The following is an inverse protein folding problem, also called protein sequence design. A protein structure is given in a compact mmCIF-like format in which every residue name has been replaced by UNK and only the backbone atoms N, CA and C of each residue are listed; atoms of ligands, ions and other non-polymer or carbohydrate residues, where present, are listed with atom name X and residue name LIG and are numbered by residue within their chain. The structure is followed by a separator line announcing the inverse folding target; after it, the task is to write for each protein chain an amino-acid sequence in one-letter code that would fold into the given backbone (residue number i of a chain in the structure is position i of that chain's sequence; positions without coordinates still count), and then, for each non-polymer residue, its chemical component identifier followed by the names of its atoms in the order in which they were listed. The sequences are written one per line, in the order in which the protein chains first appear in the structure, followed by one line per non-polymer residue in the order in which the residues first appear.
data_IF_211680177222
#
_entry.id   IF_211680177222
#
_cell.length_a   1.000
_cell.length_b   1.000
_cell.length_c   1.000
_cell.angle_alpha   90.00
_cell.angle_beta   90.00
_cell.angle_gamma   90.00
#
_symmetry.space_group_name_H-M   'P 1'
#
loop_
_entity.id
_entity.type
_entity.pdbx_description
1 polymer ?
#
# COMPACT_ATOMS: atom_id res chain seq x y z
N UNK A 1 10.97 17.76 14.79
CA UNK A 1 9.89 17.21 14.71
C UNK A 1 10.53 15.53 15.10
N UNK A 2 9.56 15.00 15.51
CA UNK A 2 9.38 13.90 16.27
C UNK A 2 9.26 12.74 15.18
N UNK A 3 10.21 11.44 14.58
CA UNK A 3 9.94 10.46 13.58
C UNK A 3 8.66 9.56 14.41
N UNK A 4 7.38 9.51 13.88
CA UNK A 4 6.40 8.46 14.34
C UNK A 4 6.28 7.35 13.17
N UNK A 5 6.44 5.55 13.86
CA UNK A 5 5.57 4.85 13.02
C UNK A 5 4.48 4.25 13.50
N UNK A 6 3.77 4.11 12.54
CA UNK A 6 2.34 3.30 12.47
C UNK A 6 2.62 2.24 12.61
N UNK A 7 1.15 1.52 12.71
CA UNK A 7 1.43 -0.04 12.45
C UNK A 7 -0.13 -0.35 12.08
N UNK A 8 -0.27 -0.81 10.75
CA UNK A 8 -2.24 -1.13 10.60
C UNK A 8 -1.65 -2.91 10.17
N UNK A 9 -2.69 -3.41 10.94
CA UNK A 9 -3.23 -4.91 10.47
C UNK A 9 -4.10 -5.05 9.52
N UNK A 10 -3.82 -5.54 7.68
CA UNK A 10 -5.27 -5.47 7.21
C UNK A 10 -5.46 -7.25 7.12
N UNK A 11 -6.67 -7.15 6.62
CA UNK A 11 -7.15 -9.05 6.19
C UNK A 11 -7.33 -9.27 4.76
N UNK A 12 -6.99 -9.96 4.02
CA UNK A 12 -7.58 -10.18 2.88
C UNK A 12 -7.40 -11.82 2.71
N UNK A 13 -6.92 -11.94 1.01
CA UNK A 13 -6.93 -13.38 0.41
C UNK A 13 -5.64 -13.02 -0.43
N UNK A 14 -4.99 -13.66 -0.10
CA UNK A 14 -3.36 -13.71 -0.47
C UNK A 14 -3.64 -15.08 -1.63
N UNK A 15 -3.56 -15.09 -3.04
CA UNK A 15 -3.73 -16.21 -4.32
C UNK A 15 -2.34 -16.30 -4.48
N UNK A 16 -2.00 -17.46 -4.76
CA UNK A 16 -0.64 -17.95 -5.38
C UNK A 16 -1.16 -19.90 -6.05
N UNK A 17 -0.63 -19.81 -7.05
CA UNK A 17 -0.95 -21.05 -7.71
C UNK A 17 -2.47 -21.71 -8.01
N UNK A 18 -3.53 -20.56 -8.05
CA UNK A 18 -4.83 -20.93 -8.33
C UNK A 18 -5.78 -21.50 -6.26
N UNK A 19 -4.44 -20.79 -5.70
CA UNK A 19 -5.02 -21.72 -4.44
C UNK A 19 -5.42 -20.05 -3.34
N UNK A 20 -6.12 -19.63 -2.80
CA UNK A 20 -6.94 -18.41 -1.71
C UNK A 20 -6.48 -19.13 -0.58
N UNK A 21 -5.96 -18.22 -0.14
CA UNK A 21 -5.25 -17.95 1.56
C UNK A 21 -6.21 -16.60 2.12
N UNK A 22 -6.42 -17.01 3.29
CA UNK A 22 -7.15 -15.62 4.20
C UNK A 22 -5.51 -15.45 5.32
N UNK A 23 -5.03 -13.91 4.93
CA UNK A 23 -3.96 -13.65 4.90
C UNK A 23 -4.15 -12.53 5.94
N UNK A 24 -3.12 -11.87 7.13
CA UNK A 24 -3.00 -10.90 7.27
C UNK A 24 -1.58 -9.82 7.08
N UNK A 25 -1.95 -8.91 7.06
CA UNK A 25 -0.30 -8.22 5.93
C UNK A 25 -0.40 -6.91 7.43
N UNK A 26 0.62 -6.43 7.52
CA UNK A 26 1.61 -5.17 8.32
C UNK A 26 1.29 -4.24 7.14
N UNK A 27 0.66 -3.06 7.52
CA UNK A 27 0.70 -1.63 6.87
C UNK A 27 1.73 -0.98 7.51
N UNK A 28 2.35 -0.16 7.32
CA UNK A 28 3.67 0.22 8.06
C UNK A 28 3.60 2.21 7.31
N UNK A 29 3.23 3.28 8.74
CA UNK A 29 2.98 4.34 8.21
C UNK A 29 4.31 5.24 9.33
N UNK A 30 5.16 5.44 7.92
CA UNK A 30 6.18 6.24 8.25
C UNK A 30 6.40 7.93 8.44
N UNK A 31 6.37 8.01 9.43
CA UNK A 31 6.55 9.81 8.91
C UNK A 31 6.62 10.46 10.63
N UNK A 32 5.75 11.44 10.45
CA UNK A 32 5.76 12.60 11.48
C UNK A 32 4.20 13.01 11.69
N UNK A 33 3.73 13.84 12.13
CA UNK A 33 2.61 14.77 12.99
C UNK A 33 1.50 15.05 11.70
N UNK A 34 2.82 15.82 10.69
CA UNK A 34 2.27 16.40 9.12
C UNK A 34 2.34 15.43 8.27
N UNK A 35 3.51 14.33 8.04
CA UNK A 35 3.16 13.89 6.52
C UNK A 35 3.52 12.41 7.08
N UNK A 36 3.22 11.72 5.82
CA UNK A 36 3.74 10.46 6.36
C UNK A 36 3.70 9.29 4.68
N UNK A 37 4.79 8.41 4.86
CA UNK A 37 4.75 7.43 3.59
C UNK A 37 3.92 5.88 4.34
N UNK A 38 3.18 5.29 3.59
CA UNK A 38 2.86 4.17 3.78
C UNK A 38 3.44 2.96 3.05
N UNK A 39 4.10 2.55 3.58
CA UNK A 39 4.60 0.98 3.05
C UNK A 39 3.62 -0.01 2.73
N UNK A 40 3.34 -1.20 1.76
CA UNK A 40 3.00 -2.24 1.51
C UNK A 40 1.30 -1.56 1.92
N UNK A 41 0.52 -0.66 1.47
CA UNK A 41 -1.19 -0.69 1.26
C UNK A 41 -2.05 -2.13 0.90
N UNK A 42 -2.15 -2.64 1.76
CA UNK A 42 -2.47 -4.23 1.38
C UNK A 42 -3.90 -4.02 2.20
N UNK A 43 -4.87 -5.08 1.14
CA UNK A 43 -5.97 -5.60 1.15
C UNK A 43 -7.50 -4.68 1.24
N UNK A 44 -7.79 -3.50 2.28
CA UNK A 44 -8.44 -2.60 2.71
C UNK A 44 -7.71 -1.21 2.81
N UNK A 45 -8.08 -0.10 1.63
CA UNK A 45 -7.41 1.11 2.07
C UNK A 45 -8.26 2.12 3.20
N UNK A 46 -9.44 1.22 3.84
CA UNK A 46 -9.96 2.18 4.72
C UNK A 46 -9.62 2.35 6.27
N UNK A 47 -9.02 1.15 6.39
CA UNK A 47 -8.35 1.33 7.99
C UNK A 47 -7.40 1.96 7.90
N UNK A 48 -6.28 1.96 6.87
CA UNK A 48 -4.86 2.93 6.55
C UNK A 48 -5.29 4.02 6.38
N UNK A 49 -6.60 4.84 5.71
CA UNK A 49 -6.79 6.19 5.06
C UNK A 49 -7.08 7.11 7.04
N UNK A 50 -7.68 5.79 7.88
CA UNK A 50 -8.40 6.09 9.10
C UNK A 50 -6.77 6.82 10.07
N UNK A 51 -6.11 5.55 9.81
CA UNK A 51 -4.71 5.83 10.59
C UNK A 51 -3.60 6.70 10.24
N UNK A 52 -3.87 6.89 8.99
CA UNK A 52 -3.19 8.46 8.53
C UNK A 52 -3.73 9.57 8.93
N UNK A 53 -4.82 9.95 9.31
CA UNK A 53 -5.82 11.03 9.67
C UNK A 53 -5.77 12.65 8.93
N UNK A 54 -5.31 13.13 9.93
CA UNK A 54 -5.22 14.37 8.57
C UNK A 54 -3.69 13.88 7.61
N UNK A 55 -2.91 13.84 8.06
CA UNK A 55 -1.16 13.90 7.61
C UNK A 55 -1.72 13.87 6.06
N UNK A 56 -0.49 14.76 5.48
CA UNK A 56 -0.35 13.94 4.09
C UNK A 56 0.30 13.05 3.79
N UNK A 57 -0.23 12.10 2.67
CA UNK A 57 0.96 10.81 2.11
C UNK A 57 1.88 11.19 1.03
N UNK A 58 3.03 11.11 1.36
CA UNK A 58 4.21 11.61 0.43
C UNK A 58 4.08 10.31 -0.43
N UNK A 59 4.03 9.42 -0.35
CA UNK A 59 3.96 8.28 -1.58
C UNK A 59 3.56 6.95 -0.76
N UNK A 60 3.10 6.13 -1.60
CA UNK A 60 2.61 4.55 -1.10
C UNK A 60 3.55 3.94 -1.79
N UNK A 61 4.47 3.20 -0.89
CA UNK A 61 5.37 2.43 -1.36
C UNK A 61 5.12 1.09 -1.19
N UNK A 62 5.47 0.40 -2.42
CA UNK A 62 5.37 -1.07 -2.26
C UNK A 62 6.90 -1.54 -2.29
N UNK A 63 6.96 -2.82 -1.34
CA UNK A 63 8.35 -4.19 -1.42
C UNK A 63 7.92 -4.21 -2.58
N UNK A 64 7.44 -4.86 -2.91
CA UNK A 64 6.86 -5.50 -3.89
C UNK A 64 5.61 -5.83 -4.27
N UNK A 65 5.60 -6.75 -5.52
CA UNK A 65 4.48 -6.77 -6.40
C UNK A 65 3.60 -7.64 -6.22
N UNK A 66 3.69 -8.73 -5.19
CA UNK A 66 2.87 -9.97 -5.00
C UNK A 66 1.39 -8.58 -4.21
N UNK A 67 0.24 -9.33 -4.74
CA UNK A 67 -1.47 -8.92 -4.69
C UNK A 67 -1.40 -8.43 -3.31
N UNK A 68 -0.84 -9.15 -2.44
CA UNK A 68 -1.34 -8.94 -0.69
C UNK A 68 -0.32 -7.68 -0.42
N UNK A 69 0.16 -7.28 -1.12
CA UNK A 69 0.92 -5.91 -0.72
C UNK A 69 0.70 -4.41 -1.44
N UNK A 70 0.03 -5.18 -2.47
CA UNK A 70 -0.28 -4.08 -3.52
C UNK A 70 -1.79 -3.96 -3.88
N UNK A 71 -2.72 -4.44 -3.02
CA UNK A 71 -4.04 -4.79 -3.54
C UNK A 71 -4.85 -3.50 -3.04
N UNK A 72 -4.30 -3.07 -2.62
CA UNK A 72 -5.28 -1.35 -1.37
C UNK A 72 -4.13 -0.39 -1.95
N UNK A 73 -3.14 -0.36 -2.89
CA UNK A 73 -2.41 1.13 -3.21
C UNK A 73 -3.39 2.44 -3.90
N UNK A 74 -3.56 1.65 -5.60
CA UNK A 74 -4.48 2.22 -6.24
C UNK A 74 -5.35 3.29 -5.59
N UNK A 75 -6.02 2.43 -4.25
CA UNK A 75 -7.62 3.21 -4.31
C UNK A 75 -6.87 4.08 -2.78
N UNK A 76 -5.57 4.38 -2.17
CA UNK A 76 -5.67 4.66 -1.25
C UNK A 76 -5.02 5.79 -1.99
N UNK A 77 -4.13 5.66 -3.11
CA UNK A 77 -3.26 6.56 -4.02
C UNK A 77 -4.07 7.83 -4.33
N UNK A 78 -5.40 7.12 -4.99
CA UNK A 78 -6.24 7.79 -5.53
C UNK A 78 -6.82 8.82 -4.65
N UNK A 79 -7.08 8.32 -3.38
CA UNK A 79 -8.03 9.24 -2.51
C UNK A 79 -6.98 10.16 -1.45
N UNK A 80 -5.80 10.08 -1.54
CA UNK A 80 -4.68 10.93 -0.78
C UNK A 80 -4.00 11.89 -2.17
N UNK A 81 -3.73 11.21 -3.13
CA UNK A 81 -3.13 12.12 -4.45
C UNK A 81 -1.95 11.50 -4.43
N UNK A 82 -1.25 10.38 -3.48
CA UNK A 82 -0.01 10.40 -3.33
C UNK A 82 0.60 9.57 -4.56
N UNK A 83 1.87 9.78 -5.17
CA UNK A 83 2.43 8.74 -6.06
C UNK A 83 2.19 7.18 -5.61
N UNK A 84 2.44 5.94 -5.94
CA UNK A 84 3.26 5.00 -6.09
C UNK A 84 4.93 4.82 -6.72
N UNK A 85 5.36 3.88 -5.69
CA UNK A 85 6.36 3.68 -6.05
C UNK A 85 6.96 2.39 -5.77
N UNK A 86 7.27 1.43 -6.74
CA UNK A 86 7.72 -0.03 -6.80
C UNK A 86 8.91 -0.23 -7.75
N UNK A 87 9.40 -0.73 -7.49
CA UNK A 87 10.91 -1.79 -8.15
C UNK A 87 10.34 -2.02 -9.50
N UNK A 88 10.87 -0.95 -10.46
CA UNK A 88 10.61 -1.57 -11.99
C UNK A 88 10.51 -3.15 -11.88
N UNK A 89 11.60 -3.75 -11.40
CA UNK A 89 11.67 -5.15 -11.68
C UNK A 89 10.39 -6.35 -11.67
N UNK A 90 9.20 -5.68 -10.38
CA UNK A 90 8.01 -5.99 -10.24
C UNK A 90 6.67 -5.32 -10.79
N UNK A 91 7.46 -4.73 -11.71
CA UNK A 91 6.07 -4.33 -12.94
C UNK A 91 5.30 -5.39 -13.61
N UNK A 92 6.00 -6.15 -13.71
CA UNK A 92 4.81 -7.28 -14.34
C UNK A 92 3.84 -8.25 -13.22
N UNK A 93 4.46 -7.97 -12.42
CA UNK A 93 2.82 -8.60 -10.68
C UNK A 93 2.20 -7.28 -10.85
N UNK A 94 2.56 -6.02 -10.87
CA UNK A 94 2.06 -5.07 -10.72
C UNK A 94 0.92 -4.47 -11.87
N UNK A 95 0.97 -5.28 -12.60
CA UNK A 95 0.45 -5.48 -14.30
C UNK A 95 -1.21 -6.24 -14.69
N UNK A 96 -0.82 -7.40 -13.57
CA UNK A 96 -1.32 -8.32 -13.04
C UNK A 96 -2.32 -7.83 -12.35
N UNK A 97 -2.35 -7.58 -11.41
CA UNK A 97 -3.39 -6.68 -10.17
C UNK A 97 -3.74 -5.06 -10.80
N UNK A 98 -3.47 -4.53 -11.21
CA UNK A 98 -4.33 -3.25 -11.33
C UNK A 98 -3.17 -2.79 -13.20
N UNK A 99 -3.91 -3.46 -14.11
CA UNK A 99 -3.54 -3.60 -15.31
C UNK A 99 -3.57 -2.23 -16.28
N UNK A 100 -4.95 -1.20 -15.58
CA UNK A 100 -5.40 -0.28 -16.04
C UNK A 100 -4.72 1.23 -15.12
N UNK A 101 -3.71 0.89 -14.30
CA UNK A 101 -2.79 1.85 -13.98
C UNK A 101 -1.25 1.56 -13.43
N UNK A 102 -0.83 2.78 -13.87
CA UNK A 102 0.63 3.11 -14.12
C UNK A 102 1.51 3.23 -12.91
N UNK A 103 2.42 2.85 -12.91
CA UNK A 103 3.07 3.59 -11.60
C UNK A 103 4.44 4.35 -11.69
N UNK A 104 4.25 5.18 -10.52
CA UNK A 104 5.15 6.45 -10.40
C UNK A 104 6.31 5.84 -9.53
N UNK A 105 7.55 5.73 -11.07
CA UNK A 105 8.81 5.53 -10.23
C UNK A 105 9.37 6.36 -9.41
#
# INVERSE_FOLDING_TARGET
MALRIDHVVTSGIFSLDGEDFEVENNVWLVGDDYEVVVVDAAHDHRPIAEAVGGRRVRAVLCTHGHNDHINAAVELADQTGAPIWLHPADGMLWDVVHPDRRIDD
#
